data_IF_287098093961
#
_entry.id   IF_287098093961
#
_cell.length_a   1.000
_cell.length_b   1.000
_cell.length_c   1.000
_cell.angle_alpha   90.00
_cell.angle_beta   90.00
_cell.angle_gamma   90.00
#
_symmetry.space_group_name_H-M   'P 1'
#
loop_
_entity.id
_entity.type
_entity.pdbx_description
1 polymer ?
#
# COMPACT_ATOMS: atom_id res chain seq x y z
N UNK A 1 -3.25 -7.16 7.59
CA UNK A 1 -2.70 -6.45 6.22
C UNK A 1 -2.90 -5.26 6.69
N UNK A 2 -1.87 -4.25 5.98
CA UNK A 2 -2.10 -2.68 6.73
C UNK A 2 -2.74 -1.95 5.49
N UNK A 3 -2.92 -0.60 5.56
CA UNK A 3 -3.76 0.35 4.86
C UNK A 3 -2.85 1.63 4.52
N UNK A 4 -2.47 1.14 2.80
CA UNK A 4 -1.76 2.75 2.42
C UNK A 4 -2.82 3.60 1.59
N UNK A 5 -2.39 4.96 1.70
CA UNK A 5 -3.08 6.26 1.06
C UNK A 5 -1.86 6.65 0.29
N UNK A 6 -2.09 7.87 -0.66
CA UNK A 6 -1.39 8.58 -0.91
C UNK A 6 -2.41 9.53 -1.68
N UNK A 7 -2.26 10.97 -1.43
CA UNK A 7 -2.93 11.87 -2.26
C UNK A 7 -2.22 13.22 -2.81
N UNK A 8 -2.23 13.62 -4.08
CA UNK A 8 -1.76 14.64 -4.95
C UNK A 8 -2.37 15.39 -5.36
N UNK A 9 -2.18 16.87 -4.96
CA UNK A 9 -2.02 18.35 -6.14
C UNK A 9 -4.11 18.20 -5.55
N UNK A 10 -4.44 18.26 -4.21
CA UNK A 10 -5.94 17.73 -3.58
C UNK A 10 -6.32 19.12 -2.79
N UNK A 11 -7.41 19.67 -2.91
CA UNK A 11 -7.61 20.29 -1.60
C UNK A 11 -7.98 19.51 -0.18
N UNK A 12 -7.58 19.42 0.75
CA UNK A 12 -7.86 19.08 2.24
C UNK A 12 -7.20 17.71 2.11
N UNK A 13 -6.25 17.52 1.85
CA UNK A 13 -4.80 16.78 2.04
C UNK A 13 -5.13 15.93 3.08
N UNK A 14 -4.77 16.63 4.47
CA UNK A 14 -5.00 16.17 5.70
C UNK A 14 -6.23 15.02 6.26
N UNK A 15 -7.48 16.07 5.64
CA UNK A 15 -8.42 15.37 6.48
C UNK A 15 -8.77 13.98 5.40
N UNK A 16 -8.59 14.09 4.41
CA UNK A 16 -9.11 13.41 3.11
C UNK A 16 -8.28 11.92 3.35
N UNK A 17 -6.99 11.89 3.76
CA UNK A 17 -6.37 10.95 3.77
C UNK A 17 -6.28 10.34 5.31
N UNK A 18 -6.84 11.18 6.19
CA UNK A 18 -7.62 10.32 7.51
C UNK A 18 -8.94 9.90 7.01
N UNK A 19 -9.45 10.19 6.32
CA UNK A 19 -10.85 9.63 6.05
C UNK A 19 -10.77 8.59 5.59
N UNK A 20 -9.49 8.13 4.30
CA UNK A 20 -9.32 7.23 3.77
C UNK A 20 -8.57 6.17 4.42
N UNK A 21 -7.97 6.70 5.64
CA UNK A 21 -7.21 5.60 6.28
C UNK A 21 -8.28 5.12 7.63
N UNK A 22 -9.28 5.49 7.92
CA UNK A 22 -10.62 5.02 8.17
C UNK A 22 -11.01 3.81 8.04
N UNK A 23 -11.29 4.52 6.65
CA UNK A 23 -11.74 3.23 5.79
C UNK A 23 -10.89 2.14 5.85
N UNK A 24 -10.49 2.58 5.54
CA UNK A 24 -8.47 0.73 5.74
C UNK A 24 -8.19 0.18 6.92
N UNK A 25 -8.42 0.93 8.39
CA UNK A 25 -8.94 0.79 9.85
C UNK A 25 -9.27 -0.89 10.11
N UNK A 26 -9.77 -1.55 9.54
CA UNK A 26 -10.11 -2.82 9.16
C UNK A 26 -9.23 -3.53 8.91
N UNK A 27 -8.03 -3.13 8.27
CA UNK A 27 -6.82 -3.67 8.06
C UNK A 27 -5.60 -3.92 9.13
N UNK A 28 -5.50 -2.71 9.43
CA UNK A 28 -4.75 -2.56 10.99
C UNK A 28 -5.19 -1.62 11.37
N UNK A 29 -4.94 -1.61 12.87
CA UNK A 29 -5.17 -0.41 14.00
C UNK A 29 -4.37 -0.17 15.40
N UNK A 30 -3.36 -1.30 15.08
CA UNK A 30 -2.11 -0.97 16.04
C UNK A 30 -1.58 0.25 16.19
N UNK A 31 -1.15 1.11 14.80
CA UNK A 31 -0.72 2.60 14.78
C UNK A 31 -0.87 2.85 13.38
N UNK A 32 -1.01 4.38 13.49
CA UNK A 32 -1.38 4.57 12.15
C UNK A 32 -0.29 6.50 11.73
N UNK A 33 -0.10 6.74 11.04
CA UNK A 33 0.62 7.99 10.71
C UNK A 33 0.48 8.29 8.98
N UNK A 34 0.75 10.01 9.08
CA UNK A 34 0.50 10.65 7.89
C UNK A 34 2.05 11.08 8.14
N UNK A 35 2.58 11.29 6.35
CA UNK A 35 3.21 12.37 6.31
C UNK A 35 3.01 13.46 5.10
N UNK A 36 2.80 14.67 5.27
CA UNK A 36 2.79 15.83 4.80
C UNK A 36 3.77 16.46 4.11
N UNK A 37 3.59 16.74 2.44
CA UNK A 37 4.92 17.07 1.87
C UNK A 37 4.91 18.53 1.13
N UNK A 38 6.00 19.18 0.84
CA UNK A 38 6.12 20.12 -0.10
C UNK A 38 7.19 20.44 -0.76
N UNK A 39 7.40 21.28 -1.06
CA UNK A 39 9.23 21.71 -2.26
C UNK A 39 9.90 21.21 -1.15
N UNK A 40 9.58 21.93 -0.06
CA UNK A 40 10.65 22.34 1.51
C UNK A 40 10.70 22.04 2.44
N UNK A 41 9.46 20.88 2.99
CA UNK A 41 9.49 20.06 3.49
C UNK A 41 8.47 18.68 3.72
N UNK A 42 8.79 18.23 4.90
CA UNK A 42 8.37 16.98 5.49
C UNK A 42 8.01 17.02 6.68
N UNK A 43 6.37 16.52 7.21
CA UNK A 43 6.15 16.63 8.69
C UNK A 43 5.20 15.73 8.67
N UNK A 44 5.72 14.86 9.19
CA UNK A 44 5.22 13.19 9.67
C UNK A 44 4.68 13.31 11.14
N UNK A 45 3.43 13.28 11.12
CA UNK A 45 2.85 12.78 12.85
C UNK A 45 1.95 11.22 12.32
N UNK A 46 2.53 10.84 13.93
CA UNK A 46 2.25 9.36 13.98
C UNK A 46 1.73 9.10 15.25
N UNK A 47 0.55 8.23 15.35
CA UNK A 47 0.31 7.28 16.45
C UNK A 47 0.25 6.67 16.89
N UNK A 48 0.36 5.79 18.16
CA UNK A 48 -0.46 4.48 18.21
C UNK A 48 -2.13 3.98 18.62
N UNK A 49 -1.98 2.94 18.17
CA UNK A 49 -3.60 3.15 18.41
C UNK A 49 -4.63 3.09 17.04
N UNK A 50 -5.80 3.13 17.29
CA UNK A 50 -6.85 3.85 15.96
C UNK A 50 -6.91 5.00 15.11
N UNK A 51 -6.93 4.96 14.46
CA UNK A 51 -7.17 6.24 13.40
C UNK A 51 -7.78 7.66 14.22
N UNK A 52 -8.42 7.58 15.18
CA UNK A 52 -9.16 8.56 15.90
C UNK A 52 -8.03 9.07 16.68
N UNK A 53 -6.98 8.13 17.34
CA UNK A 53 -5.61 9.25 18.06
C UNK A 53 -4.95 9.93 16.96
N UNK A 54 -4.99 9.57 15.85
CA UNK A 54 -4.24 10.42 14.47
C UNK A 54 -4.56 11.35 14.58
N UNK A 55 -6.17 11.34 14.19
CA UNK A 55 -6.95 12.82 14.30
C UNK A 55 -6.61 13.76 15.03
N UNK A 56 -7.04 13.07 16.18
CA UNK A 56 -6.74 14.22 17.49
C UNK A 56 -5.42 14.78 17.61
N UNK A 57 -4.22 14.40 17.23
CA UNK A 57 -2.89 14.41 17.14
C UNK A 57 -2.71 15.21 16.09
N UNK A 58 -3.19 15.21 14.68
CA UNK A 58 -3.40 16.36 14.00
C UNK A 58 -4.11 17.34 13.68
N UNK A 59 -5.07 17.66 14.58
CA UNK A 59 -5.80 18.64 14.98
C UNK A 59 -5.46 20.21 14.60
N UNK A 60 -4.86 20.18 14.85
CA UNK A 60 -3.37 21.83 14.81
C UNK A 60 -2.72 22.11 13.95
N UNK A 61 -2.72 20.85 12.87
CA UNK A 61 -1.81 20.72 11.74
C UNK A 61 -2.63 21.67 10.77
N UNK A 62 -2.42 22.54 9.98
CA UNK A 62 -2.27 23.06 8.79
C UNK A 62 -2.00 22.87 7.66
N UNK A 63 -3.04 21.91 6.56
CA UNK A 63 -1.89 21.53 5.08
C UNK A 63 -2.25 22.18 4.03
N UNK A 64 -2.47 24.16 4.45
CA UNK A 64 -2.05 24.36 2.74
C UNK A 64 -1.23 24.84 2.01
N UNK A 65 -0.29 24.45 3.22
CA UNK A 65 1.40 24.69 2.21
C UNK A 65 1.93 23.38 1.89
N UNK A 66 1.19 21.96 1.83
CA UNK A 66 1.17 20.97 1.59
C UNK A 66 1.15 20.52 0.10
N UNK A 67 0.85 19.57 -0.99
CA UNK A 67 0.88 19.69 -1.99
C UNK A 67 0.29 18.35 -2.13
N UNK A 68 0.79 17.41 -1.01
CA UNK A 68 0.59 15.92 -1.01
C UNK A 68 0.41 15.53 0.20
N UNK A 69 0.22 14.07 0.27
CA UNK A 69 0.58 13.49 1.62
C UNK A 69 0.64 11.83 1.45
N UNK A 70 0.85 11.30 2.43
CA UNK A 70 1.33 9.63 2.39
C UNK A 70 0.66 9.28 3.63
N UNK A 71 -0.30 8.10 3.89
CA UNK A 71 -0.16 7.83 5.25
C UNK A 71 -0.29 6.08 5.13
N UNK A 72 -0.70 5.84 6.61
CA UNK A 72 -0.32 3.97 6.95
C UNK A 72 -1.33 3.80 8.01
N UNK A 73 -2.22 2.90 7.64
CA UNK A 73 -2.47 2.12 8.95
C UNK A 73 -1.28 0.68 9.11
N UNK A 74 -1.55 0.84 10.61
CA UNK A 74 -0.29 -0.66 10.93
C UNK A 74 -1.14 -1.82 11.10
N UNK A 75 -0.74 -2.99 10.95
CA UNK A 75 -1.04 -4.52 11.90
C UNK A 75 0.39 -4.82 11.64
N UNK A 76 1.27 -4.93 12.82
CA UNK A 76 2.03 -4.87 13.44
C UNK A 76 2.73 -6.65 13.23
N UNK A 77 3.69 -6.72 12.19
CA UNK A 77 3.87 -8.30 12.10
C UNK A 77 5.40 -8.51 12.22
N UNK A 78 6.10 -6.82 12.45
CA UNK A 78 7.46 -7.37 12.66
C UNK A 78 7.63 -5.93 13.88
N UNK A 79 8.53 -6.14 14.60
CA UNK A 79 8.52 -4.95 15.57
C UNK A 79 7.29 -4.80 16.15
N UNK A 80 7.96 -4.09 17.98
CA UNK A 80 6.91 -4.08 18.89
C UNK A 80 6.09 -2.72 18.27
N UNK A 81 4.53 -3.03 18.99
CA UNK A 81 3.60 -1.93 18.52
C UNK A 81 4.28 -0.34 19.18
N UNK A 82 4.60 0.50 18.58
CA UNK A 82 5.37 2.36 19.18
C UNK A 82 5.18 3.06 18.09
N UNK A 83 5.21 4.35 18.12
CA UNK A 83 5.56 5.11 17.89
C UNK A 83 6.69 5.19 16.47
N UNK A 84 7.65 5.00 17.21
CA UNK A 84 9.10 4.87 15.64
C UNK A 84 8.43 3.98 14.99
N UNK A 85 8.38 3.05 15.26
CA UNK A 85 7.42 1.14 14.44
C UNK A 85 6.88 2.15 13.26
N UNK A 86 5.27 2.99 13.88
CA UNK A 86 4.62 3.21 12.85
C UNK A 86 5.17 3.78 11.45
N UNK A 87 4.78 3.74 10.51
CA UNK A 87 4.64 4.43 9.06
C UNK A 87 3.99 5.69 9.37
N UNK A 88 4.21 6.76 8.45
CA UNK A 88 5.77 6.77 7.40
C UNK A 88 6.85 7.13 7.86
N UNK A 89 7.99 6.26 7.45
CA UNK A 89 9.07 6.87 8.11
C UNK A 89 9.59 7.79 7.28
N UNK A 90 10.53 8.51 7.57
CA UNK A 90 10.41 10.22 6.88
C UNK A 90 11.79 10.79 7.64
N UNK A 91 12.32 11.16 6.84
CA UNK A 91 13.35 12.12 7.04
C UNK A 91 13.48 13.59 6.37
N UNK A 92 14.09 14.66 6.62
CA UNK A 92 14.33 16.46 5.90
C UNK A 92 14.13 16.00 4.10
N UNK A 93 14.28 14.39 3.62
CA UNK A 93 14.90 14.83 2.06
C UNK A 93 13.71 13.70 1.86
N UNK A 94 13.13 12.40 2.01
CA UNK A 94 12.07 11.39 1.83
C UNK A 94 10.90 10.65 2.93
N UNK A 95 10.51 10.30 2.43
CA UNK A 95 9.15 10.29 3.33
C UNK A 95 8.54 8.50 2.50
N UNK A 96 8.33 7.27 3.11
CA UNK A 96 8.41 6.10 2.80
C UNK A 96 6.80 5.30 3.40
N UNK A 97 6.07 4.87 3.00
CA UNK A 97 5.32 3.85 3.72
C UNK A 97 5.43 2.29 2.75
N UNK A 98 4.85 0.92 3.50
CA UNK A 98 4.58 -0.05 2.85
C UNK A 98 4.05 -0.93 3.54
N UNK A 99 3.26 -1.95 2.62
CA UNK A 99 2.63 -3.03 2.71
C UNK A 99 3.60 -4.28 2.94
N UNK A 100 3.45 -5.44 3.36
CA UNK A 100 3.78 -6.30 2.64
C UNK A 100 5.26 -6.72 3.90
N UNK A 101 6.01 -7.48 3.31
CA UNK A 101 7.40 -8.03 3.85
C UNK A 101 8.90 -8.07 3.06
N UNK A 102 9.63 -7.26 3.24
CA UNK A 102 10.92 -7.59 2.63
C UNK A 102 12.07 -8.59 3.05
N UNK A 103 11.47 -9.69 2.52
CA UNK A 103 12.09 -10.83 2.92
C UNK A 103 13.91 -10.73 3.28
N UNK A 104 14.77 -9.89 2.17
CA UNK A 104 15.98 -10.48 2.16
C UNK A 104 16.35 -9.00 3.18
N UNK A 105 15.88 -7.96 4.13
CA UNK A 105 16.04 -7.08 5.15
C UNK A 105 17.20 -7.29 5.82
N UNK A 106 17.38 -8.68 6.20
CA UNK A 106 19.01 -9.12 7.16
C UNK A 106 19.70 -8.66 5.81
N UNK A 107 20.33 -9.17 4.87
CA UNK A 107 21.02 -9.19 4.44
C UNK A 107 21.54 -7.82 3.75
N UNK A 108 20.27 -6.73 3.76
CA UNK A 108 20.17 -5.70 3.30
C UNK A 108 21.66 -4.98 4.34
N UNK A 109 20.78 -4.97 5.74
CA UNK A 109 20.62 -4.32 6.55
C UNK A 109 22.66 -4.52 7.09
N UNK A 110 23.53 -5.77 6.67
CA UNK A 110 23.89 -6.79 6.74
C UNK A 110 25.27 -5.72 6.02
N UNK A 111 24.95 -5.97 5.23
CA UNK A 111 25.92 -5.64 3.50
C UNK A 111 26.24 -3.77 3.80
N UNK A 112 25.10 -3.21 4.50
CA UNK A 112 25.31 -1.92 4.25
C UNK A 112 25.50 -1.25 5.44
N UNK A 113 26.50 0.08 5.94
CA UNK A 113 27.55 0.30 7.02
C UNK A 113 26.09 0.99 7.69
N UNK A 114 25.83 1.87 6.32
CA UNK A 114 25.31 3.08 6.78
C UNK A 114 24.10 2.92 7.58
N UNK A 115 23.20 1.73 7.55
CA UNK A 115 22.36 1.15 8.61
C UNK A 115 22.51 0.64 9.81
N UNK A 116 21.84 1.47 10.34
CA UNK A 116 21.62 1.19 11.91
C UNK A 116 21.42 -0.28 12.36
N UNK A 117 22.17 -1.16 13.41
CA UNK A 117 22.26 -2.55 13.65
C UNK A 117 20.99 -3.16 14.60
N UNK A 118 20.04 -2.05 15.28
CA UNK A 118 19.34 -1.97 16.44
C UNK A 118 18.08 -1.77 15.91
N UNK A 119 17.76 -1.83 14.40
CA UNK A 119 16.76 -2.24 14.00
C UNK A 119 15.48 -3.22 13.48
N UNK A 120 14.70 -2.83 14.13
CA UNK A 120 13.78 -3.75 14.06
C UNK A 120 12.31 -4.29 12.82
N UNK A 121 12.14 -2.95 12.08
CA UNK A 121 11.31 -3.37 10.84
C UNK A 121 12.29 -2.95 9.80
N UNK A 122 11.72 -4.12 8.87
CA UNK A 122 12.06 -3.96 7.57
C UNK A 122 12.33 -3.03 6.73
N UNK A 123 10.78 -2.63 6.59
CA UNK A 123 10.39 -1.20 6.30
C UNK A 123 11.54 -0.30 6.69
N UNK A 124 12.15 -0.04 7.63
CA UNK A 124 12.88 1.03 8.52
C UNK A 124 14.21 1.04 7.95
N UNK A 125 14.67 -0.50 7.65
CA UNK A 125 15.58 -1.12 6.83
C UNK A 125 15.60 -0.46 5.70
N UNK A 126 14.67 -0.85 5.27
CA UNK A 126 14.12 -0.18 3.60
C UNK A 126 14.45 0.74 3.34
N UNK A 127 13.87 1.87 4.41
CA UNK A 127 14.05 3.87 4.30
C UNK A 127 15.17 4.19 4.64
N UNK A 128 16.25 3.32 5.55
CA UNK A 128 17.70 4.21 5.45
C UNK A 128 18.74 3.43 4.24
N UNK A 129 17.96 2.01 3.53
CA UNK A 129 18.88 1.70 2.65
C UNK A 129 18.45 2.86 1.39
N UNK A 130 17.16 3.01 1.48
CA UNK A 130 16.73 3.91 -0.10
C UNK A 130 17.54 5.28 0.28
N UNK A 131 16.99 5.92 1.53
CA UNK A 131 17.94 7.15 2.08
C UNK A 131 19.31 7.22 1.43
N UNK A 132 20.64 5.93 1.66
CA UNK A 132 22.27 5.74 1.44
C UNK A 132 22.02 5.94 -0.08
N UNK A 133 21.07 5.32 -0.83
CA UNK A 133 20.63 5.11 -2.46
C UNK A 133 20.81 6.94 -3.18
N UNK A 134 19.36 7.41 -2.41
CA UNK A 134 19.29 8.99 -2.71
C UNK A 134 20.31 10.01 -2.74
N UNK A 135 21.22 9.55 -1.36
CA UNK A 135 22.55 10.04 -1.10
C UNK A 135 23.69 9.70 -2.23
N UNK A 136 23.81 8.89 -2.32
CA UNK A 136 24.93 8.01 -3.79
C UNK A 136 24.41 8.58 -4.95
N UNK A 137 22.92 8.61 -5.27
CA UNK A 137 22.69 8.61 -6.59
C UNK A 137 22.55 10.32 -7.16
N UNK A 138 23.26 11.28 -7.75
CA UNK A 138 22.69 12.26 -8.25
C UNK A 138 21.07 12.25 -8.50
N UNK A 139 20.64 11.30 -9.53
CA UNK A 139 19.12 10.81 -10.39
C UNK A 139 18.26 10.26 -8.95
N UNK A 140 17.54 10.58 -9.07
CA UNK A 140 16.64 9.80 -7.70
C UNK A 140 15.76 8.29 -8.64
N UNK A 141 16.16 8.68 -9.65
CA UNK A 141 14.99 7.49 -10.44
C UNK A 141 16.06 6.27 -10.55
N UNK A 142 16.86 6.45 -10.82
CA UNK A 142 18.56 5.84 -11.06
C UNK A 142 18.28 4.96 -9.24
N UNK A 143 18.28 5.81 -8.07
CA UNK A 143 18.23 4.68 -6.95
C UNK A 143 16.93 4.71 -6.87
N UNK A 144 15.95 4.59 -7.18
CA UNK A 144 14.41 4.02 -7.30
C UNK A 144 15.02 2.47 -8.25
N UNK A 145 15.65 2.49 -9.15
CA UNK A 145 15.81 1.41 -10.02
C UNK A 145 17.07 0.34 -9.15
N UNK A 146 17.79 1.12 -9.04
CA UNK A 146 18.85 0.21 -7.88
C UNK A 146 18.24 -0.41 -6.50
N UNK A 147 17.27 0.36 -5.82
CA UNK A 147 16.58 0.28 -4.51
C UNK A 147 15.35 -1.42 -4.75
N UNK A 148 14.71 -1.21 -6.54
CA UNK A 148 13.52 -2.13 -6.57
C UNK A 148 14.46 -3.30 -7.21
N UNK A 149 15.83 -3.94 -7.64
CA UNK A 149 16.99 -4.34 -7.76
C UNK A 149 16.81 -4.89 -7.16
N UNK A 150 17.51 -4.72 -5.68
CA UNK A 150 17.76 -5.06 -4.60
C UNK A 150 16.60 -5.62 -3.69
N UNK A 151 15.64 -5.00 -3.41
CA UNK A 151 14.36 -5.45 -2.38
C UNK A 151 14.12 -7.09 -3.00
N UNK A 152 13.81 -8.02 -2.16
CA UNK A 152 12.65 -9.14 -2.52
C UNK A 152 11.90 -9.02 -1.54
N UNK A 153 11.02 -9.79 -1.84
CA UNK A 153 9.94 -10.32 -1.03
C UNK A 153 8.44 -9.67 -1.86
N UNK A 154 7.40 -9.73 -1.09
CA UNK A 154 6.13 -9.04 -1.27
C UNK A 154 5.81 -7.74 -0.36
N UNK A 155 5.84 -7.06 -1.62
CA UNK A 155 5.96 -5.58 -1.15
C UNK A 155 4.75 -4.57 -1.70
N UNK A 156 4.38 -3.44 -1.77
CA UNK A 156 3.77 -2.57 -1.93
C UNK A 156 4.42 -0.76 -1.40
N UNK A 157 5.19 -0.26 -2.16
CA UNK A 157 5.70 1.00 -1.18
C UNK A 157 5.35 2.55 -1.65
N UNK A 158 5.16 3.13 -1.29
CA UNK A 158 4.61 4.73 -1.47
C UNK A 158 5.73 5.83 -1.23
N UNK A 159 6.49 6.14 -2.02
CA UNK A 159 7.44 6.98 -1.48
C UNK A 159 7.36 8.38 -1.82
N UNK A 160 7.84 9.66 -1.38
CA UNK A 160 8.14 11.27 -2.10
C UNK A 160 9.72 11.08 -1.36
N UNK A 161 10.13 11.84 -2.65
CA UNK A 161 11.85 12.15 -2.63
C UNK A 161 11.74 13.66 -3.35
N UNK A 162 11.87 14.63 -2.00
CA UNK A 162 11.60 16.10 -1.83
C UNK A 162 12.92 16.26 -3.18
N UNK A 163 13.72 15.81 -3.22
CA UNK A 163 15.02 16.35 -4.19
C UNK A 163 14.41 16.61 -5.59
N UNK A 164 13.52 16.07 -5.69
CA UNK A 164 13.25 15.93 -7.98
C UNK A 164 11.71 16.50 -7.81
N UNK A 165 10.95 16.48 -6.40
CA UNK A 165 9.40 17.09 -5.75
C UNK A 165 9.05 15.36 -6.52
N UNK A 166 9.39 14.33 -6.56
CA UNK A 166 9.09 12.81 -7.14
C UNK A 166 8.26 12.58 -6.33
N UNK A 167 7.17 11.39 -6.77
CA UNK A 167 6.96 10.49 -6.07
C UNK A 167 6.49 8.79 -6.72
N UNK A 168 6.71 8.13 -6.01
CA UNK A 168 7.31 6.63 -6.63
C UNK A 168 6.06 5.84 -5.95
N UNK A 169 5.60 4.66 -7.09
CA UNK A 169 4.77 3.71 -6.58
C UNK A 169 5.42 2.66 -6.90
N UNK A 170 5.82 1.61 -5.88
CA UNK A 170 6.76 0.14 -6.36
C UNK A 170 5.65 -1.01 -5.87
N UNK A 171 5.29 -2.43 -6.94
CA UNK A 171 4.80 -3.36 -6.37
C UNK A 171 5.20 -4.63 -6.84
N UNK A 172 4.96 -5.21 -5.66
CA UNK A 172 5.69 -6.95 -5.97
C UNK A 172 4.47 -7.40 -4.85
N UNK A 173 3.32 -8.47 -5.69
CA UNK A 173 2.46 -8.88 -4.34
C UNK A 173 1.76 -8.11 -3.92
N UNK A 174 1.67 -6.98 -2.93
CA UNK A 174 0.63 -6.02 -1.97
C UNK A 174 -0.01 -5.22 -3.11
N UNK A 175 -1.09 -5.65 -3.22
CA UNK A 175 -1.96 -4.52 -3.83
C UNK A 175 -1.82 -3.23 -3.39
N UNK A 176 -2.16 -2.36 -4.89
CA UNK A 176 -1.77 -1.13 -4.60
C UNK A 176 -2.86 -0.57 -5.90
N UNK A 177 -3.29 0.35 -5.73
CA UNK A 177 -4.12 1.30 -7.08
C UNK A 177 -3.80 2.88 -7.71
N UNK A 178 -3.98 3.25 -7.91
CA UNK A 178 -3.96 4.69 -8.45
C UNK A 178 -4.98 5.11 -8.98
N UNK A 179 -5.51 6.61 -8.99
CA UNK A 179 -6.55 7.08 -9.77
C UNK A 179 -5.78 8.22 -9.62
N UNK A 180 -6.12 9.00 -11.06
CA UNK A 180 -5.67 10.01 -11.27
C UNK A 180 -6.83 10.86 -12.10
N UNK A 181 -7.18 12.01 -12.11
CA UNK A 181 -8.46 12.91 -12.18
C UNK A 181 -7.59 14.65 -12.00
N UNK A 182 -8.01 15.53 -13.10
CA UNK A 182 -7.59 16.71 -13.23
C UNK A 182 -6.86 17.16 -12.52
N UNK A 183 -5.53 16.58 -12.97
CA UNK A 183 -4.54 16.70 -12.27
C UNK A 183 -4.04 16.12 -11.06
N UNK A 184 -5.35 15.80 -10.13
CA UNK A 184 -5.16 15.15 -8.95
C UNK A 184 -4.53 13.62 -8.88
N UNK A 185 -4.19 13.23 -8.18
CA UNK A 185 -3.89 11.76 -7.50
C UNK A 185 -3.88 11.47 -6.38
N UNK A 186 -4.92 9.95 -6.53
CA UNK A 186 -5.33 8.98 -5.35
C UNK A 186 -4.71 7.78 -5.35
N UNK A 187 -3.55 7.38 -4.54
CA UNK A 187 -3.41 6.34 -4.28
C UNK A 187 -4.02 5.46 -2.93
N UNK A 188 -4.40 3.84 -3.41
CA UNK A 188 -4.63 3.52 -2.23
C UNK A 188 -4.41 2.20 -2.30
N UNK A 189 -4.02 1.24 -1.42
CA UNK A 189 -4.40 -0.44 -0.91
C UNK A 189 -5.58 -1.22 -1.18
N UNK A 190 -6.43 -0.24 -1.17
CA UNK A 190 -7.66 -0.71 -1.45
C UNK A 190 -8.70 -0.19 -2.77
N UNK A 191 -8.58 -0.81 -3.80
CA UNK A 191 -9.27 0.27 -5.06
C UNK A 191 -11.23 0.65 -4.92
N UNK A 192 -11.22 -0.02 -4.02
CA UNK A 192 -12.62 0.57 -4.17
C UNK A 192 -13.17 1.57 -3.34
N UNK A 193 -12.14 2.15 -2.28
CA UNK A 193 -12.62 3.34 -1.84
C UNK A 193 -11.86 4.32 -3.07
N UNK A 194 -10.96 4.14 -4.07
CA UNK A 194 -10.94 5.20 -4.97
C UNK A 194 -11.66 5.80 -6.14
N UNK A 195 -12.70 4.44 -5.94
CA UNK A 195 -14.38 5.36 -6.96
C UNK A 195 -15.22 6.50 -6.34
N UNK A 196 -14.96 6.50 -5.10
CA UNK A 196 -15.34 8.03 -4.95
C UNK A 196 -14.27 9.10 -5.52
N UNK A 197 -13.56 8.90 -5.74
CA UNK A 197 -12.49 10.12 -6.30
C UNK A 197 -12.35 10.02 -8.00
N UNK A 198 -12.46 8.89 -8.61
CA UNK A 198 -12.82 8.77 -10.17
C UNK A 198 -13.07 7.35 -10.75
N UNK A 199 -13.96 6.79 -11.57
CA UNK A 199 -14.23 6.01 -12.53
C UNK A 199 -13.10 4.89 -12.98
N UNK A 200 -12.09 5.91 -12.89
CA UNK A 200 -10.72 5.55 -13.91
C UNK A 200 -9.43 4.71 -12.57
N UNK A 201 -9.12 3.75 -12.73
CA UNK A 201 -8.22 3.25 -11.64
C UNK A 201 -7.38 2.44 -12.73
N UNK A 202 -5.93 2.62 -12.16
CA UNK A 202 -5.01 1.72 -12.53
C UNK A 202 -4.33 1.01 -11.84
N UNK A 203 -4.81 -0.51 -11.68
CA UNK A 203 -4.33 -1.48 -10.90
C UNK A 203 -2.82 -1.62 -11.00
N UNK A 204 -1.74 -1.59 -10.42
CA UNK A 204 -0.38 -1.55 -10.41
C UNK A 204 0.15 -3.41 -10.22
N UNK A 205 0.52 -3.83 -11.41
CA UNK A 205 1.29 -4.72 -11.58
C UNK A 205 2.55 -5.46 -10.90
N UNK A 206 3.10 -6.49 -10.46
CA UNK A 206 4.01 -7.13 -10.42
C UNK A 206 5.15 -6.48 -11.18
N UNK A 207 6.16 -5.86 -10.42
CA UNK A 207 7.65 -5.04 -11.03
C UNK A 207 7.46 -3.75 -11.23
N UNK A 208 6.50 -3.22 -11.52
CA UNK A 208 5.86 -2.05 -11.77
C UNK A 208 6.41 -0.63 -11.10
N UNK A 209 7.24 0.28 -11.53
CA UNK A 209 7.89 1.38 -10.85
C UNK A 209 7.00 3.02 -11.49
N UNK A 210 6.12 3.09 -10.89
CA UNK A 210 5.09 4.28 -11.45
C UNK A 210 5.74 5.87 -10.86
N UNK A 211 6.04 6.30 -11.42
CA UNK A 211 6.49 7.92 -10.99
C UNK A 211 5.41 8.99 -11.37
N UNK A 212 4.84 9.89 -10.20
CA UNK A 212 4.53 11.22 -10.45
C UNK A 212 5.11 12.45 -9.83
N UNK A 213 5.15 13.30 -11.32
CA UNK A 213 5.71 14.21 -11.02
C UNK A 213 5.43 15.18 -11.79
N UNK A 214 4.86 16.49 -10.81
CA UNK A 214 3.88 17.40 -11.17
C UNK A 214 2.45 17.55 -12.11
N UNK A 215 2.28 16.22 -11.81
CA UNK A 215 1.14 15.63 -12.02
C UNK A 215 0.94 14.83 -13.53
N UNK A 216 1.83 14.71 -13.98
CA UNK A 216 2.20 13.26 -14.98
C UNK A 216 3.11 12.25 -14.64
N UNK A 217 2.20 11.05 -14.91
CA UNK A 217 2.25 9.57 -15.26
C UNK A 217 3.53 9.45 -15.78
N UNK A 218 4.38 8.80 -15.19
CA UNK A 218 5.10 8.10 -16.07
C UNK A 218 5.62 6.37 -15.39
N UNK A 219 5.99 5.49 -16.72
CA UNK A 219 6.82 4.74 -15.85
C UNK A 219 8.48 4.16 -16.17
N UNK A 220 9.42 3.87 -15.11
CA UNK A 220 10.47 3.75 -15.21
C UNK A 220 10.97 2.49 -15.97
N UNK A 221 10.44 1.32 -16.02
CA UNK A 221 10.25 -0.28 -16.23
C UNK A 221 9.57 -0.09 -17.29
N UNK A 222 9.10 0.80 -18.28
CA UNK A 222 8.38 1.06 -19.38
C UNK A 222 7.27 0.32 -19.50
N UNK A 223 6.67 0.04 -18.22
CA UNK A 223 5.49 -0.72 -18.13
C UNK A 223 4.17 0.28 -18.61
N UNK A 224 3.06 -0.16 -19.38
CA UNK A 224 2.10 0.03 -20.08
C UNK A 224 0.64 0.78 -18.95
N UNK A 225 0.70 2.11 -18.98
CA UNK A 225 -0.38 2.40 -17.28
C UNK A 225 -1.65 2.51 -18.74
N UNK A 226 -2.58 1.91 -18.29
CA UNK A 226 -4.01 2.22 -18.85
C UNK A 226 -5.16 2.12 -17.33
N UNK A 227 -5.58 2.77 -17.71
CA UNK A 227 -6.59 3.49 -16.61
C UNK A 227 -7.83 2.61 -17.11
N UNK A 228 -8.46 1.60 -16.65
CA UNK A 228 -9.69 1.19 -16.50
C UNK A 228 -10.60 1.05 -15.59
N UNK A 229 -11.64 1.77 -15.95
CA UNK A 229 -12.98 1.78 -15.20
C UNK A 229 -13.52 0.82 -14.42
N UNK A 230 -13.40 1.63 -13.57
CA UNK A 230 -13.60 0.74 -12.12
C UNK A 230 -15.17 0.63 -11.98
N UNK A 231 -15.81 -0.26 -11.90
CA UNK A 231 -17.32 -0.80 -11.96
C UNK A 231 -17.66 -1.13 -10.20
N UNK A 232 -17.01 -1.50 -9.69
CA UNK A 232 -17.78 -1.96 -8.01
C UNK A 232 -18.64 -1.12 -7.80
N UNK A 233 -19.79 -1.71 -7.83
CA UNK A 233 -21.26 -0.52 -7.12
C UNK A 233 -21.79 -1.00 -6.10
N UNK A 234 -20.83 -1.47 -4.94
CA UNK A 234 -21.25 -1.66 -3.79
C UNK A 234 -19.85 -0.88 -2.78
N UNK A 235 -20.15 -0.05 -1.92
CA UNK A 235 -19.33 0.20 -0.99
C UNK A 235 -19.15 -0.62 -0.04
N UNK A 236 -18.22 -1.73 0.13
CA UNK A 236 -17.57 -3.08 0.90
C UNK A 236 -17.42 -2.27 1.87
N UNK A 237 -17.58 -1.42 2.65
CA UNK A 237 -17.43 -0.24 3.70
C UNK A 237 -18.46 -0.26 4.39
N UNK A 238 -19.72 -0.39 3.57
CA UNK A 238 -20.90 0.11 4.04
C UNK A 238 -21.30 -1.08 4.93
N UNK A 239 -21.49 -1.37 5.84
CA UNK A 239 -22.12 -2.22 7.36
C UNK A 239 -23.39 -2.46 7.26
N UNK A 240 -24.24 -1.52 5.85
CA UNK A 240 -25.64 -1.74 6.53
C UNK A 240 -26.39 -1.61 7.47
N UNK A 241 -26.92 -2.82 8.07
CA UNK A 241 -27.67 -2.63 9.21
C UNK A 241 -27.00 -3.64 10.34
N UNK A 242 -26.03 -3.68 9.73
CA UNK A 242 -24.74 -4.49 10.70
C UNK A 242 -24.33 -3.38 11.45
N UNK A 243 -24.01 -3.98 13.40
CA UNK A 243 -23.11 -3.30 14.10
C UNK A 243 -21.97 -3.47 13.60
N UNK A 244 -21.27 -4.99 12.94
CA UNK A 244 -19.79 -5.08 12.99
C UNK A 244 -20.02 -5.59 11.69
N UNK A 245 -18.69 -5.25 11.13
CA UNK A 245 -18.28 -6.13 9.83
C UNK A 245 -18.27 -7.54 9.60
N UNK A 246 -17.55 -8.25 10.58
CA UNK A 246 -17.76 -9.85 10.82
C UNK A 246 -19.15 -10.27 10.86
N UNK A 247 -20.24 -9.43 11.44
CA UNK A 247 -21.58 -10.26 11.70
C UNK A 247 -22.05 -10.23 10.30
N UNK A 248 -21.96 -8.69 9.57
CA UNK A 248 -21.95 -8.34 8.02
C UNK A 248 -21.50 -9.67 6.95
N UNK A 249 -19.97 -10.13 6.94
CA UNK A 249 -19.62 -11.17 6.54
C UNK A 249 -20.48 -12.56 6.71
N UNK A 250 -20.52 -12.60 8.33
CA UNK A 250 -21.03 -14.20 8.39
C UNK A 250 -22.71 -14.41 7.87
N UNK A 251 -23.28 -12.94 7.82
CA UNK A 251 -24.74 -13.55 7.24
C UNK A 251 -24.30 -13.34 6.08
N UNK A 252 -23.41 -12.70 5.15
CA UNK A 252 -23.53 -13.03 3.74
C UNK A 252 -22.82 -14.17 2.81
N UNK A 253 -22.27 -14.94 4.04
CA UNK A 253 -22.05 -16.32 3.51
C UNK A 253 -22.56 -17.02 2.50
N UNK A 254 -23.64 -17.41 2.57
CA UNK A 254 -24.52 -17.95 1.87
C UNK A 254 -24.96 -17.89 0.54
N UNK A 255 -24.73 -16.52 0.58
CA UNK A 255 -24.72 -15.74 -0.59
C UNK A 255 -23.63 -15.82 -1.55
N UNK A 256 -22.32 -15.18 -1.09
CA UNK A 256 -21.06 -15.72 -1.38
C UNK A 256 -20.94 -17.27 -1.75
N UNK A 257 -20.91 -17.95 -0.88
CA UNK A 257 -21.06 -19.72 -1.09
C UNK A 257 -21.94 -19.72 -2.63
N UNK A 258 -23.08 -19.45 -2.59
CA UNK A 258 -23.97 -19.53 -3.89
C UNK A 258 -23.19 -18.74 -5.20
N UNK A 259 -22.67 -18.08 -4.93
CA UNK A 259 -22.50 -16.91 -6.21
C UNK A 259 -20.97 -17.68 -6.78
N UNK A 260 -19.80 -18.33 -5.82
CA UNK A 260 -18.51 -18.36 -6.12
C UNK A 260 -19.22 -20.18 -6.98
N UNK A 261 -19.92 -20.89 -5.87
CA UNK A 261 -19.99 -22.03 -6.66
C UNK A 261 -21.08 -22.08 -8.49
N UNK A 262 -21.77 -20.97 -8.48
CA UNK A 262 -22.12 -20.59 -9.77
C UNK A 262 -20.70 -20.31 -10.95
N UNK A 263 -19.42 -19.95 -10.41
CA UNK A 263 -18.41 -19.47 -10.80
C UNK A 263 -17.59 -21.24 -11.22
N UNK A 264 -17.69 -22.25 -10.97
CA UNK A 264 -17.51 -23.17 -11.44
C UNK A 264 -18.67 -23.91 -11.71
N UNK A 265 -18.56 -24.61 -12.98
CA UNK A 265 -19.82 -25.15 -13.61
C UNK A 265 -19.09 -26.58 -13.75
N UNK A 266 -19.71 -27.59 -13.89
CA UNK A 266 -19.17 -29.19 -14.00
C UNK A 266 -18.57 -29.17 -15.52
N UNK A 267 -18.89 -28.24 -16.17
CA UNK A 267 -17.52 -28.23 -17.47
C UNK A 267 -16.63 -27.47 -17.27
N UNK A 268 -16.01 -26.95 -15.87
CA UNK A 268 -14.96 -26.17 -15.60
C UNK A 268 -14.71 -27.21 -14.64
N UNK A 269 -15.19 -28.32 -13.78
CA UNK A 269 -14.69 -29.63 -13.14
C UNK A 269 -14.20 -30.77 -13.92
N UNK A 270 -14.99 -31.04 -15.42
CA UNK A 270 -14.68 -31.65 -16.57
C UNK A 270 -13.39 -31.38 -17.16
N UNK A 271 -13.27 -30.01 -17.24
CA UNK A 271 -11.93 -29.94 -18.24
C UNK A 271 -10.68 -29.70 -17.14
N UNK A 272 -10.98 -29.46 -16.16
CA UNK A 272 -10.13 -29.56 -15.05
C UNK A 272 -9.57 -31.00 -14.63
N UNK A 273 -10.48 -31.66 -14.67
CA UNK A 273 -10.30 -33.26 -14.69
C UNK A 273 -9.56 -34.01 -15.93
N UNK A 274 -9.96 -33.45 -16.80
CA UNK A 274 -9.13 -33.88 -18.11
C UNK A 274 -7.79 -33.39 -18.13
N UNK A 275 -7.39 -32.01 -17.94
CA UNK A 275 -6.23 -31.44 -18.21
C UNK A 275 -5.66 -31.85 -16.81
N UNK A 276 -5.74 -31.99 -15.67
CA UNK A 276 -4.90 -32.58 -14.71
C UNK A 276 -4.80 -33.79 -14.23
N UNK A 277 -5.74 -34.85 -14.24
CA UNK A 277 -6.19 -35.98 -13.97
C UNK A 277 -4.60 -36.47 -13.49
N UNK A 278 -3.47 -36.82 -15.15
CA UNK A 278 -2.54 -37.47 -14.65
C UNK A 278 -1.50 -36.74 -13.48
N UNK A 279 -1.71 -35.51 -13.26
CA UNK A 279 -0.92 -34.98 -12.39
C UNK A 279 -0.90 -35.40 -10.82
N UNK A 280 -2.26 -35.66 -10.93
CA UNK A 280 -2.85 -35.84 -9.52
C UNK A 280 -2.73 -37.72 -9.11
N UNK A 281 -2.87 -38.38 -10.16
CA UNK A 281 -2.79 -39.78 -10.32
C UNK A 281 -1.42 -39.86 -8.83
N UNK A 282 -0.99 -41.16 -7.83
CA UNK A 282 -0.54 -41.79 -7.05
C UNK A 282 0.62 -40.26 -6.44
N UNK A 283 -0.40 -39.73 -5.64
CA UNK A 283 0.38 -38.54 -5.56
C UNK A 283 -0.51 -38.01 -4.18
N UNK A 284 0.68 -37.58 -3.02
CA UNK A 284 -0.02 -37.21 -2.39
C UNK A 284 -0.60 -35.23 -2.45
N UNK A 285 -1.54 -35.06 -2.24
CA UNK A 285 -1.91 -33.66 -2.12
C UNK A 285 -1.83 -33.02 -0.88
N UNK A 286 -1.43 -32.02 -0.45
CA UNK A 286 -1.02 -31.28 0.12
C UNK A 286 -1.85 -29.76 0.60
N UNK A 287 -2.88 -29.75 1.17
CA UNK A 287 -3.59 -28.05 0.95
C UNK A 287 -2.51 -27.48 2.19
N UNK A 288 -2.23 -25.87 1.73
CA UNK A 288 -1.61 -24.96 2.73
C UNK A 288 -2.48 -24.09 2.74
N UNK A 289 -3.15 -22.92 3.54
CA UNK A 289 -3.43 -21.98 3.52
C UNK A 289 -3.67 -21.65 4.97
N UNK A 290 -3.93 -20.14 4.76
CA UNK A 290 -3.98 -19.25 6.08
C UNK A 290 -5.48 -18.94 6.94
N UNK A 291 -5.38 -19.16 8.10
CA UNK A 291 -6.51 -18.81 8.45
C UNK A 291 -7.84 -19.58 8.92
N UNK A 292 -9.18 -19.33 8.47
CA UNK A 292 -10.01 -20.50 7.94
C UNK A 292 -9.93 -21.15 7.01
N UNK A 293 -8.91 -20.87 6.30
CA UNK A 293 -9.03 -21.14 4.53
C UNK A 293 -9.12 -23.08 4.45
#
# INVERSE_FOLDING_TARGET
MCGIVGILNSTSLKNNSIDILKKLEYRGYDSAGISLFSKDRIKTIKSVGKISALKNKSQNVSDKNFYGVIGHTRWATHGVVSKNNAHPFANDDLTLVCNGIIENYRKIQNRFVEIPKNLQSDTEISFYFLTYLVNKYKNPDEAIRVFRSVIKGNFAFVIFIKKNNCFYLLKNGSPIALSHNKGSSFICSDSSILTEYSNKIYHLKDGDIIKIQQSKISSLNKAKIIFEKNEIKQNPYDKGKYQHYMLKEIHEQPDVLKTTQKNYSEEFFHDFESKYKNLFLNKKIIFVGCGTA
#
